data_IF_986072655351
#
_entry.id   IF_986072655351
#
_cell.length_a   1.000
_cell.length_b   1.000
_cell.length_c   1.000
_cell.angle_alpha   90.00
_cell.angle_beta   90.00
_cell.angle_gamma   90.00
#
_symmetry.space_group_name_H-M   'P 1'
#
loop_
_entity.id
_entity.type
_entity.pdbx_description
1 polymer ?
#
# COMPACT_ATOMS: atom_id res chain seq x y z
N UNK A 1 16.06 -2.15 19.29
CA UNK A 1 15.86 -3.13 18.77
C UNK A 1 14.21 -3.54 19.05
N UNK A 2 13.92 -4.26 20.13
CA UNK A 2 12.90 -5.25 20.58
C UNK A 2 11.46 -4.11 20.44
N UNK A 3 12.24 -3.25 21.58
CA UNK A 3 11.20 -2.30 21.71
C UNK A 3 10.50 -1.02 20.24
N UNK A 4 11.62 -0.84 19.41
CA UNK A 4 11.67 -0.59 18.20
C UNK A 4 10.85 -1.68 17.26
N UNK A 5 10.88 -3.14 17.39
CA UNK A 5 10.33 -3.91 16.42
C UNK A 5 8.71 -3.71 17.09
N UNK A 6 8.32 -3.30 18.69
CA UNK A 6 7.70 -3.32 19.04
C UNK A 6 6.47 -2.60 18.64
N UNK A 7 6.75 -1.50 18.58
CA UNK A 7 6.39 -0.32 18.18
C UNK A 7 5.81 -0.02 16.72
N UNK A 8 6.74 -0.81 15.96
CA UNK A 8 6.46 -1.19 14.43
C UNK A 8 5.44 -1.92 14.46
N UNK A 9 5.14 -2.93 15.09
CA UNK A 9 3.85 -4.07 15.13
C UNK A 9 2.81 -3.47 15.64
N UNK A 10 2.59 -2.53 16.03
CA UNK A 10 1.47 -1.54 16.83
C UNK A 10 1.28 -0.49 16.04
N UNK A 11 2.07 -0.09 15.13
CA UNK A 11 2.01 1.28 14.47
C UNK A 11 0.98 0.57 12.90
N UNK A 12 1.60 -0.45 13.14
CA UNK A 12 0.93 -1.15 10.93
C UNK A 12 -0.08 -1.58 11.44
N UNK A 13 -0.57 -2.85 12.13
CA UNK A 13 -0.89 -3.90 12.35
C UNK A 13 -1.45 -4.85 11.18
N UNK A 14 -0.75 -4.72 10.38
CA UNK A 14 -1.07 -4.88 9.09
C UNK A 14 -1.16 -6.32 9.08
N UNK A 15 -1.68 -6.91 8.22
CA UNK A 15 -1.68 -8.36 8.01
C UNK A 15 -0.68 -8.34 6.59
N UNK A 16 -0.17 -9.93 6.58
CA UNK A 16 0.74 -10.17 5.84
C UNK A 16 0.17 -9.64 4.14
N UNK A 17 -1.27 -10.04 3.99
CA UNK A 17 -1.73 -9.98 3.15
C UNK A 17 -1.78 -8.13 2.36
N UNK A 18 -2.03 -6.97 3.31
CA UNK A 18 -2.08 -6.06 3.03
C UNK A 18 -0.52 -5.43 2.77
N UNK A 19 0.36 -6.38 3.53
CA UNK A 19 1.96 -5.88 2.90
C UNK A 19 2.32 -6.22 1.65
N UNK A 20 1.62 -7.31 1.10
CA UNK A 20 2.56 -7.99 -0.03
C UNK A 20 1.63 -6.76 -1.16
N UNK A 21 0.36 -6.58 -1.06
CA UNK A 21 -0.07 -5.80 -2.18
C UNK A 21 0.26 -4.37 -2.16
N UNK A 22 0.99 -3.87 -0.99
CA UNK A 22 1.59 -2.23 -1.04
C UNK A 22 2.71 -2.53 -1.50
N UNK A 23 3.63 -3.47 -1.10
CA UNK A 23 4.87 -3.57 -1.84
C UNK A 23 4.75 -3.93 -3.59
N UNK A 24 3.94 -4.95 -4.07
CA UNK A 24 3.51 -4.88 -5.36
C UNK A 24 2.90 -3.80 -6.19
N UNK A 25 2.24 -2.81 -5.57
CA UNK A 25 1.52 -1.51 -6.15
C UNK A 25 2.77 -1.00 -5.95
N UNK A 26 3.68 -0.42 -4.79
CA UNK A 26 5.13 0.83 -5.08
C UNK A 26 5.50 -0.07 -6.12
N UNK A 27 6.20 -1.37 -6.23
CA UNK A 27 6.60 -1.95 -7.32
C UNK A 27 6.10 -1.35 -8.48
N UNK A 28 5.38 -1.08 -8.87
CA UNK A 28 4.67 -0.77 -10.31
C UNK A 28 4.55 0.20 -10.48
N UNK A 29 4.24 1.10 -9.18
CA UNK A 29 4.34 2.74 -9.13
C UNK A 29 6.08 3.07 -9.84
N UNK A 30 6.79 3.05 -9.43
CA UNK A 30 7.84 3.44 -9.31
C UNK A 30 8.63 2.23 -10.30
N UNK A 31 8.88 1.42 -10.75
CA UNK A 31 9.13 0.74 -12.14
C UNK A 31 8.60 0.33 -13.24
N UNK A 32 7.27 0.33 -13.05
CA UNK A 32 6.53 -0.26 -14.28
C UNK A 32 5.88 1.02 -14.90
N UNK A 33 6.47 1.35 -15.98
CA UNK A 33 5.82 2.84 -16.31
C UNK A 33 4.74 2.31 -17.25
N UNK A 34 4.57 1.38 -17.85
CA UNK A 34 3.20 1.52 -18.61
C UNK A 34 1.65 0.73 -17.59
N UNK A 35 2.38 0.76 -16.76
CA UNK A 35 1.15 1.22 -15.49
C UNK A 35 0.77 2.38 -15.03
N UNK A 36 0.06 3.15 -15.58
CA UNK A 36 -0.88 4.15 -14.82
C UNK A 36 -0.63 4.17 -13.87
N UNK A 37 -0.22 5.28 -12.42
CA UNK A 37 -0.37 5.05 -11.15
C UNK A 37 -1.64 5.03 -10.65
N UNK A 38 -2.40 5.52 -11.02
CA UNK A 38 -4.47 5.33 -10.51
C UNK A 38 -4.46 3.78 -10.97
N UNK A 39 -4.48 3.10 -12.17
CA UNK A 39 -4.34 1.91 -12.04
C UNK A 39 -3.58 1.14 -11.06
N UNK A 40 -2.77 1.41 -10.68
CA UNK A 40 -1.75 0.47 -9.92
C UNK A 40 -2.49 0.71 -8.46
N UNK A 41 -3.03 1.67 -7.91
CA UNK A 41 -3.87 2.00 -7.24
C UNK A 41 -5.19 1.29 -6.74
N UNK A 42 -5.89 1.13 -7.76
CA UNK A 42 -7.42 1.07 -7.94
C UNK A 42 -6.73 -0.44 -7.78
N UNK A 43 -6.23 -1.62 -8.81
CA UNK A 43 -5.57 -2.40 -8.75
C UNK A 43 -5.48 -3.33 -7.32
N UNK A 44 -4.94 -2.50 -6.40
CA UNK A 44 -4.23 -2.64 -4.92
C UNK A 44 -5.42 -2.75 -4.26
N UNK A 45 -6.15 -1.65 -4.31
CA UNK A 45 -8.17 -1.85 -3.67
C UNK A 45 -8.52 -2.71 -3.79
N UNK A 46 -8.63 -2.99 -5.11
CA UNK A 46 -9.68 -4.49 -5.12
C UNK A 46 -8.98 -5.73 -4.85
N UNK A 47 -7.68 -5.75 -5.08
CA UNK A 47 -6.68 -6.94 -3.89
C UNK A 47 -7.08 -6.68 -2.76
N UNK A 48 -7.46 -5.68 -1.80
CA UNK A 48 -6.98 -5.74 -0.62
C UNK A 48 -8.90 -5.64 -0.43
N UNK A 49 -9.89 -5.59 -0.91
CA UNK A 49 -11.15 -5.76 -1.10
C UNK A 49 -11.70 -7.40 -0.79
N UNK A 50 -10.60 -8.34 -1.55
CA UNK A 50 -10.75 -9.52 -2.42
C UNK A 50 -10.15 -10.53 -1.11
N UNK A 51 -8.93 -9.84 -0.53
CA UNK A 51 -7.87 -10.96 0.42
C UNK A 51 -7.87 -10.50 1.51
N UNK A 52 -7.64 -8.36 1.40
CA UNK A 52 -7.88 -8.58 2.75
C UNK A 52 -9.06 -7.94 3.91
N UNK A 53 -8.61 -6.96 4.81
CA UNK A 53 -10.12 -7.01 5.84
C UNK A 53 -11.05 -6.14 5.34
N UNK A 54 -12.35 -5.69 6.08
CA UNK A 54 -12.90 -4.36 5.54
C UNK A 54 -12.33 -3.22 5.68
N UNK A 55 -11.30 -2.87 6.57
CA UNK A 55 -10.38 -1.85 6.48
C UNK A 55 -9.42 -1.54 5.72
N UNK A 56 -9.13 -2.49 4.86
CA UNK A 56 -7.68 -2.72 3.81
C UNK A 56 -8.02 -1.83 3.05
N UNK A 57 -8.95 -1.61 2.14
CA UNK A 57 -9.18 -0.93 0.99
C UNK A 57 -8.71 0.32 1.63
N UNK A 58 -9.68 1.28 2.56
CA UNK A 58 -9.29 1.94 2.60
C UNK A 58 -7.75 2.44 3.02
N UNK A 59 -7.37 1.53 4.00
CA UNK A 59 -5.87 1.65 4.23
C UNK A 59 -4.75 1.61 3.23
N UNK A 60 -5.04 1.04 2.11
CA UNK A 60 -4.12 0.68 1.11
C UNK A 60 -4.43 2.12 0.56
N UNK A 61 -5.29 2.30 0.20
CA UNK A 61 -5.84 3.73 -1.15
C UNK A 61 -5.24 4.72 -0.12
N UNK A 62 -5.34 4.94 1.01
CA UNK A 62 -4.55 6.33 1.61
C UNK A 62 -3.17 6.13 1.47
N UNK A 63 -2.58 5.02 2.28
CA UNK A 63 -1.29 4.71 1.23
C UNK A 63 -0.54 4.77 0.22
N UNK A 64 -0.97 4.64 -0.48
CA UNK A 64 -0.92 4.77 -2.02
C UNK A 64 -1.03 6.01 -2.79
N UNK A 65 -2.37 6.66 -2.49
CA UNK A 65 -2.63 7.52 -2.58
C UNK A 65 -1.81 8.80 -2.23
N UNK A 66 -0.83 8.96 -0.90
CA UNK A 66 -0.04 9.85 -0.48
C UNK A 66 1.28 9.63 -1.03
N UNK A 67 1.78 8.82 -1.48
CA UNK A 67 2.52 7.91 -2.11
C UNK A 67 2.75 8.57 -3.45
N UNK A 68 1.66 8.66 -3.73
CA UNK A 68 1.49 8.82 -5.60
C UNK A 68 1.89 10.73 -5.48
N UNK A 69 1.27 11.63 -4.30
CA UNK A 69 0.90 12.99 -4.19
C UNK A 69 2.87 13.40 -4.20
N UNK A 70 3.39 12.39 -3.60
CA UNK A 70 4.43 12.77 -3.11
C UNK A 70 5.38 13.10 -4.36
N UNK A 71 5.05 11.84 -5.32
CA UNK A 71 5.87 11.82 -6.58
C UNK A 71 5.46 12.94 -6.90
N UNK A 72 3.95 13.37 -7.54
CA UNK A 72 3.83 14.48 -8.35
C UNK A 72 4.27 15.86 -8.10
N UNK A 73 4.78 16.07 -6.61
CA UNK A 73 5.14 17.28 -6.04
C UNK A 73 7.00 17.73 -6.75
N UNK A 74 7.94 16.40 -7.56
CA UNK A 74 8.77 16.61 -7.83
C UNK A 74 8.48 17.23 -9.27
#
# INVERSE_FOLDING_TARGET
SSAASDEYKRQTRMGKVDLAILRLAVYEMKFDEDVPVGVAINEAVELAKRFGRDQSPSFINGILGKLAREEDEK
#
